data_IF_642393450114
#
_entry.id   IF_642393450114
#
_cell.length_a   1.000
_cell.length_b   1.000
_cell.length_c   1.000
_cell.angle_alpha   90.00
_cell.angle_beta   90.00
_cell.angle_gamma   90.00
#
_symmetry.space_group_name_H-M   'P 1'
#
loop_
_entity.id
_entity.type
_entity.pdbx_description
1 polymer ?
#
# COMPACT_ATOMS: atom_id res chain seq x y z
N UNK A 1 11.47 18.56 -6.66
CA UNK A 1 12.16 18.93 -5.24
C UNK A 1 11.23 17.71 -4.48
N UNK A 2 12.11 16.55 -4.15
CA UNK A 2 11.38 15.04 -3.34
C UNK A 2 10.21 15.34 -2.30
N UNK A 3 8.86 15.11 -2.70
CA UNK A 3 8.27 14.77 -1.55
C UNK A 3 7.84 13.77 -0.55
N UNK A 4 7.93 13.82 0.57
CA UNK A 4 7.37 13.12 1.71
C UNK A 4 6.44 11.97 1.30
N UNK A 5 5.82 11.76 0.37
CA UNK A 5 4.79 11.03 -0.79
C UNK A 5 5.59 10.11 -1.56
N UNK A 6 6.11 10.91 -2.30
CA UNK A 6 6.94 9.96 -3.75
C UNK A 6 8.08 9.27 -2.33
N UNK A 7 8.78 9.95 -1.63
CA UNK A 7 9.62 8.39 -0.81
C UNK A 7 8.85 7.66 -0.02
N UNK A 8 7.14 7.48 0.44
CA UNK A 8 6.67 6.29 0.93
C UNK A 8 6.58 5.82 0.24
N UNK A 9 5.95 6.19 -0.94
CA UNK A 9 5.40 5.18 -1.89
C UNK A 9 6.68 4.20 -2.85
N UNK A 10 7.78 5.27 -2.79
CA UNK A 10 9.27 4.30 -3.22
C UNK A 10 9.71 3.42 -1.98
N UNK A 11 9.35 3.46 -0.79
CA UNK A 11 9.47 2.59 -0.35
C UNK A 11 8.62 1.94 0.51
N UNK A 12 7.32 1.59 -0.22
CA UNK A 12 6.49 0.79 -0.62
C UNK A 12 7.10 -0.43 -1.36
N UNK A 13 6.69 -2.02 -1.04
CA UNK A 13 7.00 -3.03 -1.70
C UNK A 13 6.16 -3.09 -2.96
N UNK A 14 5.67 -2.06 -3.45
CA UNK A 14 4.87 -1.93 -4.57
C UNK A 14 5.90 -2.77 -5.90
N UNK A 15 4.98 -3.28 -6.76
CA UNK A 15 5.66 -3.17 -8.31
C UNK A 15 5.89 -1.49 -9.04
N UNK A 16 7.04 -1.84 -9.41
CA UNK A 16 7.43 -0.59 -10.35
C UNK A 16 6.21 0.00 -11.27
N UNK A 17 5.12 -0.60 -11.78
CA UNK A 17 4.43 0.36 -12.57
C UNK A 17 3.24 0.48 -11.49
N UNK A 18 3.22 0.28 -10.49
CA UNK A 18 2.23 0.51 -9.76
C UNK A 18 3.29 1.25 -9.00
N UNK A 19 4.45 2.06 -8.69
CA UNK A 19 5.25 3.05 -8.31
C UNK A 19 4.78 4.18 -9.37
N UNK A 20 5.26 4.17 -10.57
CA UNK A 20 4.93 4.58 -11.92
C UNK A 20 3.79 5.37 -11.84
N UNK A 21 2.37 4.38 -11.47
CA UNK A 21 1.40 5.06 -11.45
C UNK A 21 0.55 5.76 -10.67
N UNK A 22 1.30 5.71 -9.15
CA UNK A 22 1.09 6.65 -8.27
C UNK A 22 1.80 8.04 -8.47
N UNK A 23 3.07 8.12 -9.40
CA UNK A 23 3.64 9.05 -9.57
C UNK A 23 2.76 9.39 -10.74
N UNK A 24 2.09 9.17 -11.78
CA UNK A 24 1.51 9.71 -13.25
C UNK A 24 -0.02 10.01 -12.68
N UNK A 25 -0.62 9.65 -11.43
CA UNK A 25 -1.53 9.76 -10.99
C UNK A 25 -1.74 10.33 -9.57
N UNK A 26 -1.98 11.54 -9.34
CA UNK A 26 -1.63 12.19 -7.49
C UNK A 26 -2.68 12.08 -7.02
N UNK A 27 -3.99 11.80 -7.60
CA UNK A 27 -5.35 11.72 -6.43
C UNK A 27 -5.38 10.56 -6.27
N UNK A 28 -4.94 9.82 -7.27
CA UNK A 28 -4.58 7.82 -6.65
C UNK A 28 -3.70 7.62 -5.48
N UNK A 29 -3.02 8.49 -5.74
CA UNK A 29 -1.48 8.63 -4.47
C UNK A 29 -2.10 8.88 -3.40
N UNK A 30 -2.89 10.55 -3.22
CA UNK A 30 -3.39 10.83 -2.33
C UNK A 30 -4.89 10.41 -1.62
N UNK A 31 -5.29 9.53 -2.39
CA UNK A 31 -6.55 8.40 -1.90
C UNK A 31 -5.75 7.36 -0.90
N UNK A 32 -4.00 6.75 -0.67
CA UNK A 32 -4.39 5.97 -0.01
C UNK A 32 -3.81 6.28 1.10
N UNK A 33 -3.87 5.24 2.43
CA UNK A 33 -4.33 5.71 3.41
C UNK A 33 -2.37 5.93 4.46
N UNK A 34 -1.50 4.97 3.02
CA UNK A 34 -0.01 5.22 3.49
C UNK A 34 0.38 6.41 3.24
N UNK A 35 -0.04 7.07 2.79
CA UNK A 35 0.39 9.06 2.79
C UNK A 35 0.37 10.13 3.77
N UNK A 36 -0.51 8.94 4.77
CA UNK A 36 -0.94 10.18 5.81
C UNK A 36 -0.41 9.26 7.06
N UNK A 37 0.80 9.61 7.04
CA UNK A 37 1.84 8.87 8.56
C UNK A 37 1.41 9.78 9.99
N UNK A 38 0.65 10.83 9.89
CA UNK A 38 -0.31 11.30 10.66
C UNK A 38 -1.49 10.75 11.38
N UNK A 39 -1.96 9.51 10.29
CA UNK A 39 -3.15 9.24 11.23
C UNK A 39 -3.14 7.67 10.92
N UNK A 40 -2.05 6.81 9.89
CA UNK A 40 -1.59 5.47 9.78
C UNK A 40 -0.32 4.94 9.84
N UNK A 41 -0.26 4.07 10.83
CA UNK A 41 1.09 2.79 10.49
C UNK A 41 0.72 1.94 8.99
N UNK A 42 1.71 2.47 8.73
CA UNK A 42 1.81 1.18 7.27
C UNK A 42 2.55 0.13 7.88
N UNK A 43 2.16 -1.05 7.62
CA UNK A 43 3.05 -2.33 7.70
C UNK A 43 4.08 -2.72 6.83
N UNK A 44 3.82 -1.77 5.62
CA UNK A 44 5.27 -1.80 5.26
C UNK A 44 4.98 -3.40 4.15
N UNK A 45 4.11 -3.80 3.97
CA UNK A 45 3.68 -4.87 2.73
C UNK A 45 2.49 -4.77 2.43
N UNK A 46 2.43 -5.66 1.00
CA UNK A 46 1.31 -5.98 0.63
C UNK A 46 0.87 -6.84 0.35
N UNK A 47 -0.25 -7.19 0.62
CA UNK A 47 -0.77 -9.13 0.05
C UNK A 47 -1.38 -8.90 -1.31
N UNK A 48 -0.77 -10.00 -2.20
CA UNK A 48 -1.73 -10.14 -3.49
C UNK A 48 -2.05 -11.47 -3.48
N UNK A 49 -3.92 -11.11 -4.38
CA UNK A 49 -4.63 -12.26 -4.52
C UNK A 49 -5.47 -12.44 -5.66
N UNK A 50 -5.77 -13.03 -5.92
CA UNK A 50 -7.34 -13.64 -7.16
C UNK A 50 -8.32 -13.62 -6.56
N UNK A 51 -9.23 -13.06 -7.27
CA UNK A 51 -10.39 -12.72 -7.03
C UNK A 51 -10.98 -13.92 -7.51
N UNK A 52 -12.21 -14.97 -6.83
CA UNK A 52 -12.80 -15.96 -7.79
C UNK A 52 -13.64 -15.86 -8.51
N UNK A 53 -14.29 -14.38 -8.58
CA UNK A 53 -15.68 -14.04 -9.87
C UNK A 53 -14.64 -12.98 -10.68
N UNK A 54 -13.26 -12.68 -10.73
CA UNK A 54 -12.14 -11.96 -11.83
C UNK A 54 -11.07 -12.64 -11.49
N UNK A 55 -10.58 -13.77 -12.25
CA UNK A 55 -9.51 -14.57 -11.75
C UNK A 55 -8.51 -14.32 -12.70
N UNK A 56 -8.86 -13.28 -13.29
CA UNK A 56 -7.52 -12.55 -14.58
C UNK A 56 -7.42 -11.34 -13.88
N UNK A 57 -8.11 -10.55 -12.74
CA UNK A 57 -7.19 -9.38 -12.05
C UNK A 57 -6.69 -9.93 -11.06
N UNK A 58 -5.75 -9.02 -10.76
CA UNK A 58 -5.18 -9.33 -9.32
C UNK A 58 -5.03 -8.05 -8.12
N UNK A 59 -5.29 -9.06 -6.81
CA UNK A 59 -6.57 -7.89 -5.98
C UNK A 59 -5.14 -7.67 -5.19
N UNK A 60 -4.61 -6.79 -4.85
CA UNK A 60 -3.27 -5.86 -3.85
C UNK A 60 -3.93 -5.31 -2.68
N UNK A 61 -4.01 -6.11 -1.86
CA UNK A 61 -4.54 -5.68 -0.23
C UNK A 61 -2.94 -4.93 0.41
N UNK A 62 -3.24 -3.38 0.90
CA UNK A 62 -2.56 -2.42 1.42
C UNK A 62 -3.02 -2.22 2.65
N UNK A 63 -1.91 -2.47 3.76
CA UNK A 63 -2.35 -2.52 5.14
C UNK A 63 -1.91 -1.66 6.30
N UNK A 64 -2.83 -1.13 6.93
CA UNK A 64 -2.30 0.42 8.15
C UNK A 64 -2.98 -0.04 9.21
N UNK A 65 -2.70 0.60 10.30
CA UNK A 65 -2.79 0.58 11.62
C UNK A 65 -2.95 2.18 11.76
N UNK A 66 -4.63 2.46 12.08
CA UNK A 66 -4.94 3.72 12.42
C UNK A 66 -5.05 4.01 14.29
N UNK A 67 -4.17 4.08 14.64
CA UNK A 67 -3.44 4.65 15.21
C UNK A 67 -4.07 5.69 16.39
N UNK A 68 -4.43 6.51 15.87
CA UNK A 68 -5.28 8.14 16.52
C UNK A 68 -6.80 7.71 17.06
N UNK A 69 -7.31 6.58 16.90
CA UNK A 69 -8.42 6.15 17.09
C UNK A 69 -9.44 5.92 18.81
N UNK A 70 -10.24 5.88 18.98
CA UNK A 70 -10.16 5.94 20.46
C UNK A 70 -10.09 4.06 20.65
N UNK A 71 -10.18 3.35 19.68
CA UNK A 71 -10.39 2.09 19.56
C UNK A 71 -9.43 1.89 18.22
N UNK A 72 -8.29 1.84 18.33
CA UNK A 72 -7.42 1.80 17.06
C UNK A 72 -7.78 0.14 16.00
N UNK A 73 -7.47 0.02 15.27
CA UNK A 73 -7.86 -0.79 14.13
C UNK A 73 -6.94 -1.08 12.98
N UNK A 74 -6.91 -2.62 12.48
CA UNK A 74 -5.97 -2.27 11.28
C UNK A 74 -7.30 -1.76 9.96
N UNK A 75 -6.77 -1.34 8.95
CA UNK A 75 -7.57 -0.75 7.75
C UNK A 75 -6.35 -1.57 6.96
N UNK A 76 -7.05 -1.57 6.04
CA UNK A 76 -6.86 -1.83 4.00
C UNK A 76 -7.15 -0.92 3.06
N UNK A 77 -6.41 -0.40 1.92
CA UNK A 77 -6.78 -0.20 0.98
C UNK A 77 -6.85 -1.34 0.28
N UNK A 78 -7.74 -1.12 -1.48
CA UNK A 78 -7.74 -2.73 -2.06
C UNK A 78 -7.11 -1.43 -3.58
N UNK A 79 -6.25 -2.72 -4.15
CA UNK A 79 -5.56 -1.81 -5.56
C UNK A 79 -6.25 -3.01 -6.31
N UNK A 80 -6.68 -2.89 -7.33
CA UNK A 80 -6.71 -4.23 -8.24
C UNK A 80 -6.14 -3.62 -9.35
N UNK A 81 -5.22 -5.10 -10.01
CA UNK A 81 -4.44 -4.66 -11.07
C UNK A 81 -5.17 -5.51 -12.10
N UNK A 82 -5.86 -4.54 -13.50
CA UNK A 82 -6.75 -5.36 -14.21
C UNK A 82 -6.03 -6.20 -14.96
N UNK A 83 -6.46 -7.37 -15.49
CA UNK A 83 -6.08 -8.22 -15.97
C UNK A 83 -4.63 -8.33 -16.09
N UNK A 84 -4.29 -8.03 -14.61
CA UNK A 84 -3.28 -8.54 -14.82
C UNK A 84 -1.57 -8.03 -15.32
N UNK A 85 -1.97 -6.70 -16.14
CA UNK A 85 -1.25 -6.48 -17.58
C UNK A 85 -0.37 -5.54 -16.65
N UNK A 86 -0.74 -5.01 -15.82
CA UNK A 86 0.08 -3.64 -15.08
C UNK A 86 -0.01 -2.47 -15.84
N UNK A 87 -1.05 -2.53 -16.83
CA UNK A 87 -1.48 -1.61 -17.57
C UNK A 87 -2.15 -0.08 -17.17
N UNK A 88 -3.39 -0.78 -15.95
CA UNK A 88 -4.71 -0.43 -15.09
C UNK A 88 -4.82 -0.89 -13.79
N UNK A 89 -4.75 0.29 -13.38
CA UNK A 89 -4.71 0.13 -11.24
C UNK A 89 -5.96 1.22 -11.04
N UNK A 90 -6.87 0.05 -10.13
CA UNK A 90 -7.85 0.40 -9.51
C UNK A 90 -8.02 0.61 -8.38
N UNK A 91 -8.00 1.90 -7.34
CA UNK A 91 -7.96 2.03 -6.10
C UNK A 91 -9.37 1.73 -5.76
N UNK A 92 -9.94 1.15 -4.36
CA UNK A 92 -10.84 0.79 -3.78
C UNK A 92 -10.94 1.28 -2.41
N UNK A 93 -11.63 2.64 -1.86
CA UNK A 93 -11.44 3.08 -0.52
C UNK A 93 -12.79 3.56 0.04
N UNK A 94 -12.89 4.44 0.54
CA UNK A 94 -13.93 4.86 1.44
C UNK A 94 -13.65 5.97 1.30
N UNK A 95 -13.58 6.57 0.01
CA UNK A 95 -13.12 8.03 -0.05
C UNK A 95 -14.71 8.71 -0.79
N UNK A 96 -15.15 9.94 0.24
CA UNK A 96 -16.37 11.13 -0.45
C UNK A 96 -15.41 11.81 -1.68
N UNK A 97 -15.23 11.60 -2.73
CA UNK A 97 -14.92 13.33 -3.88
C UNK A 97 -15.82 12.72 -4.62
N UNK A 98 -16.62 13.55 -4.74
CA UNK A 98 -17.64 14.23 -6.02
C UNK A 98 -16.80 13.98 -7.24
N UNK A 99 -15.52 14.55 -7.29
CA UNK A 99 -14.42 14.67 -8.31
C UNK A 99 -13.44 13.45 -8.28
N UNK A 100 -13.81 12.50 -7.42
CA UNK A 100 -12.74 11.46 -7.67
C UNK A 100 -12.48 10.66 -9.12
N UNK A 101 -11.18 10.82 -9.48
CA UNK A 101 -10.30 10.21 -10.50
C UNK A 101 -11.27 8.76 -10.58
N UNK A 102 -11.13 8.46 -12.12
CA UNK A 102 -11.97 7.44 -12.40
C UNK A 102 -11.06 6.33 -12.02
N UNK A 103 -9.81 5.91 -11.47
CA UNK A 103 -9.21 4.91 -11.24
C UNK A 103 -9.60 4.89 -9.48
N UNK A 104 -10.45 5.61 -8.79
CA UNK A 104 -11.05 5.13 -7.42
C UNK A 104 -12.11 5.43 -7.09
N UNK A 105 -12.54 4.17 -6.67
CA UNK A 105 -13.87 4.17 -6.77
C UNK A 105 -14.60 3.06 -4.91
N UNK A 106 -15.39 3.53 -4.75
CA UNK A 106 -15.85 3.55 -3.38
C UNK A 106 -15.77 1.91 -3.18
N UNK A 107 -15.35 1.69 -1.64
CA UNK A 107 -15.01 0.27 -1.15
C UNK A 107 -16.62 -0.34 -1.45
N UNK A 108 -17.31 -0.08 -1.43
CA UNK A 108 -18.62 -1.19 -1.76
C UNK A 108 -18.77 -1.54 -2.78
N UNK A 109 -18.17 -0.64 -4.12
CA UNK A 109 -18.85 -1.20 -5.15
C UNK A 109 -17.15 -2.77 -5.65
N UNK A 110 -16.00 -2.59 -4.68
CA UNK A 110 -15.37 -3.71 -4.25
C UNK A 110 -15.89 -4.92 -4.10
N UNK A 111 -16.75 -4.83 -3.08
CA UNK A 111 -17.61 -5.84 -2.02
C UNK A 111 -18.54 -6.44 -3.00
N UNK A 112 -19.41 -5.66 -4.09
CA UNK A 112 -20.35 -5.75 -5.11
C UNK A 112 -19.62 -6.72 -5.77
N UNK A 113 -18.28 -6.26 -6.59
CA UNK A 113 -17.82 -6.84 -7.50
C UNK A 113 -16.94 -8.26 -7.20
N UNK A 114 -15.51 -7.97 -6.59
CA UNK A 114 -14.86 -9.22 -6.41
C UNK A 114 -15.74 -9.77 -5.48
N UNK A 115 -16.55 -9.19 -4.11
CA UNK A 115 -17.03 -10.17 -3.39
C UNK A 115 -16.12 -10.31 -2.23
N UNK A 116 -15.38 -11.92 -1.75
CA UNK A 116 -14.87 -12.65 -0.87
C UNK A 116 -14.10 -13.15 -1.55
N UNK A 117 -12.42 -13.31 -1.32
CA UNK A 117 -11.45 -13.73 -1.63
C UNK A 117 -10.82 -14.52 -0.72
N UNK A 118 -9.68 -15.43 -1.62
CA UNK A 118 -8.47 -16.65 -0.48
C UNK A 118 -8.38 -15.56 0.61
N UNK A 119 -7.44 -14.53 0.25
CA UNK A 119 -6.87 -14.09 1.25
C UNK A 119 -7.43 -12.09 1.65
N UNK A 120 -8.42 -11.80 1.44
CA UNK A 120 -8.86 -11.00 1.96
C UNK A 120 -9.99 -10.98 2.21
N UNK A 121 -10.91 -10.76 3.72
CA UNK A 121 -11.97 -10.33 4.29
C UNK A 121 -12.99 -9.31 3.22
N UNK A 122 -14.31 -9.55 3.63
CA UNK A 122 -15.34 -8.31 2.78
C UNK A 122 -15.15 -7.55 3.70
N UNK A 123 -14.40 -7.07 4.20
CA UNK A 123 -13.96 -5.94 5.10
C UNK A 123 -12.61 -5.02 4.92
N UNK A 124 -12.89 -3.94 5.11
CA UNK A 124 -11.84 -2.53 5.23
C UNK A 124 -11.30 -1.91 6.35
N UNK A 125 -11.96 -2.82 7.47
CA UNK A 125 -11.24 -2.52 9.03
C UNK A 125 -11.30 -4.47 9.68
N UNK A 126 -9.67 -4.57 10.24
CA UNK A 126 -9.50 -5.46 10.52
C UNK A 126 -9.13 -5.39 11.44
N UNK A 127 -9.74 -7.06 12.44
CA UNK A 127 -9.10 -7.28 13.84
C UNK A 127 -7.73 -7.93 13.37
N UNK A 128 -6.91 -8.31 14.22
CA UNK A 128 -5.60 -9.42 13.86
C UNK A 128 -5.73 -10.21 13.59
N UNK A 129 -6.13 -11.08 14.11
CA UNK A 129 -7.08 -12.54 13.66
C UNK A 129 -7.23 -12.41 11.98
N UNK A 130 -8.24 -11.16 11.26
CA UNK A 130 -8.31 -11.22 10.18
C UNK A 130 -7.60 -10.72 9.33
N UNK A 131 -5.67 -10.33 9.92
CA UNK A 131 -5.09 -10.35 9.00
C UNK A 131 -4.40 -10.88 8.22
N UNK A 132 -3.83 -11.44 7.33
CA UNK A 132 -3.10 -12.48 6.84
C UNK A 132 -1.82 -12.68 7.49
N UNK A 133 -1.58 -13.70 7.84
CA UNK A 133 -1.06 -14.47 8.88
C UNK A 133 0.63 -14.30 8.71
N UNK A 134 1.19 -14.06 7.28
CA UNK A 134 2.37 -13.68 7.26
C UNK A 134 2.85 -11.89 7.63
N UNK A 135 1.95 -11.24 7.45
CA UNK A 135 2.16 -9.89 7.98
C UNK A 135 1.18 -9.16 9.28
N UNK A 136 0.96 -10.40 10.10
CA UNK A 136 0.25 -10.43 11.63
C UNK A 136 2.16 -9.45 12.52
N UNK A 137 3.12 -10.23 12.02
CA UNK A 137 4.31 -9.60 12.73
C UNK A 137 4.49 -8.51 12.45
N UNK A 138 4.46 -8.03 11.19
CA UNK A 138 4.64 -6.35 10.87
C UNK A 138 3.66 -5.56 11.27
N UNK A 139 2.27 -6.26 11.95
CA UNK A 139 1.02 -5.74 12.47
C UNK A 139 1.26 -5.26 13.95
N UNK A 140 1.96 -6.08 14.57
CA UNK A 140 2.80 -5.97 15.85
C UNK A 140 3.44 -4.83 15.92
N UNK A 141 4.98 -4.67 14.99
CA UNK A 141 5.86 -4.05 15.25
C UNK A 141 4.63 -2.30 14.59
N UNK A 142 3.57 -2.47 14.08
CA UNK A 142 3.16 -1.36 13.62
C UNK A 142 3.04 -0.73 15.09
N UNK A 143 2.12 -1.66 16.12
CA UNK A 143 1.70 -0.65 17.31
C UNK A 143 2.80 -0.40 18.58
N UNK A 144 3.69 -0.81 17.92
CA UNK A 144 4.89 -0.34 19.17
C UNK A 144 5.14 0.77 18.86
N UNK A 145 5.48 0.74 16.92
CA UNK A 145 5.72 2.07 16.20
C UNK A 145 4.63 3.45 16.92
N UNK A 146 3.40 2.96 16.61
CA UNK A 146 2.23 3.85 17.27
C UNK A 146 2.25 4.19 18.37
N UNK A 147 2.82 3.59 19.45
CA UNK A 147 3.09 3.58 20.79
C UNK A 147 4.12 4.86 20.57
N UNK A 148 5.30 4.89 20.41
CA UNK A 148 6.01 5.57 20.36
C UNK A 148 5.86 6.85 19.70
N UNK A 149 5.10 7.03 18.62
CA UNK A 149 4.78 8.05 18.00
C UNK A 149 4.05 9.02 18.74
N UNK A 150 3.12 8.32 19.50
CA UNK A 150 1.99 8.90 20.23
C UNK A 150 3.03 9.33 21.56
N UNK A 151 3.74 9.26 21.94
CA UNK A 151 4.46 9.36 23.35
C UNK A 151 5.78 10.50 22.76
N UNK A 152 6.51 10.31 21.48
CA UNK A 152 7.42 11.32 20.89
C UNK A 152 6.88 12.57 20.07
N UNK A 153 5.77 12.03 19.42
CA UNK A 153 5.22 12.96 18.17
C UNK A 153 5.41 12.54 17.16
N UNK A 154 5.00 12.80 15.88
CA UNK A 154 5.25 12.37 15.05
C UNK A 154 6.79 13.57 13.93
N UNK A 155 7.88 12.94 13.78
CA UNK A 155 9.49 13.83 13.36
C UNK A 155 8.88 14.44 12.09
N UNK A 156 8.97 15.93 11.88
CA UNK A 156 8.82 16.17 10.72
C UNK A 156 10.69 16.57 9.79
N UNK A 157 10.25 15.67 9.08
CA UNK A 157 11.80 15.49 8.24
C UNK A 157 12.31 16.73 7.74
N UNK A 158 13.32 17.64 7.61
CA UNK A 158 13.61 18.52 6.71
C UNK A 158 14.11 17.95 5.25
N UNK A 159 14.09 18.55 3.96
CA UNK A 159 14.08 18.26 3.10
C UNK A 159 16.03 18.18 2.40
N UNK A 160 16.90 18.20 3.92
CA UNK A 160 18.31 17.09 3.94
C UNK A 160 18.10 16.01 4.36
N UNK A 161 17.59 15.94 5.26
CA UNK A 161 16.84 14.69 5.32
C UNK A 161 16.27 13.89 4.43
N UNK A 162 14.90 14.32 3.67
CA UNK A 162 14.16 13.38 2.82
C UNK A 162 15.26 12.65 1.67
N UNK A 163 16.21 13.88 1.59
CA UNK A 163 16.64 13.69 0.39
C UNK A 163 18.08 12.31 0.81
N UNK A 164 18.72 12.46 1.44
CA UNK A 164 19.74 11.33 2.23
C UNK A 164 19.15 10.10 2.44
N UNK A 165 17.65 9.82 2.81
CA UNK A 165 16.67 8.61 3.02
C UNK A 165 16.05 8.35 1.44
N UNK A 166 15.97 9.09 0.47
CA UNK A 166 15.36 8.74 -0.49
C UNK A 166 16.35 8.51 -1.60
N UNK A 167 17.87 8.79 -1.68
CA UNK A 167 19.19 8.11 -2.42
C UNK A 167 19.40 7.41 -1.48
N UNK A 168 19.00 6.44 -0.18
CA UNK A 168 19.46 5.67 0.21
C UNK A 168 18.45 4.20 -0.09
N UNK A 169 17.15 4.61 -0.10
CA UNK A 169 16.19 3.84 -1.20
C UNK A 169 16.19 3.59 -2.60
N UNK A 170 16.76 4.48 -3.45
CA UNK A 170 16.80 3.83 -4.79
C UNK A 170 18.28 3.44 -4.63
N UNK A 171 19.07 3.05 -3.84
CA UNK A 171 20.20 2.48 -4.25
C UNK A 171 20.19 0.90 -3.70
N UNK A 172 19.44 0.77 -2.67
CA UNK A 172 19.18 -0.59 -2.02
C UNK A 172 17.70 -1.48 -3.07
N UNK A 173 16.88 -0.51 -4.01
CA UNK A 173 16.11 -0.65 -4.83
C UNK A 173 16.52 -1.29 -6.06
N UNK A 174 18.06 -0.21 -6.44
CA UNK A 174 18.43 -0.49 -7.49
C UNK A 174 19.11 -1.98 -7.35
N UNK A 175 19.68 -2.10 -6.35
CA UNK A 175 20.57 -3.45 -6.50
C UNK A 175 19.41 -4.78 -6.03
N UNK A 176 18.31 -4.50 -5.90
CA UNK A 176 17.59 -5.93 -5.63
C UNK A 176 16.63 -5.69 -7.27
N UNK A 177 16.57 -5.25 -8.01
CA UNK A 177 15.91 -4.82 -9.87
C UNK A 177 17.13 -5.49 -10.47
N UNK A 178 18.28 -5.16 -10.35
CA UNK A 178 19.26 -5.39 -11.02
C UNK A 178 19.75 -7.27 -10.88
N UNK A 179 19.24 -7.58 -9.39
CA UNK A 179 19.65 -9.23 -8.74
C UNK A 179 17.89 -9.84 -9.95
N UNK A 180 16.82 -9.23 -9.39
CA UNK A 180 15.71 -9.85 -9.95
C UNK A 180 15.75 -10.34 -11.52
N UNK A 181 16.34 -9.02 -12.35
CA UNK A 181 16.48 -9.19 -14.15
C UNK A 181 17.51 -10.12 -14.24
N UNK A 182 18.85 -10.71 -13.36
CA UNK A 182 19.43 -11.74 -13.16
C UNK A 182 19.03 -13.34 -13.21
N UNK A 183 17.92 -13.31 -12.26
CA UNK A 183 17.19 -14.54 -12.15
C UNK A 183 16.33 -14.79 -13.14
N UNK A 184 16.04 -13.95 -13.74
CA UNK A 184 14.93 -14.05 -14.68
C UNK A 184 15.70 -14.61 -16.02
N UNK A 185 16.90 -13.47 -16.50
CA UNK A 185 17.68 -14.24 -17.14
C UNK A 185 17.94 -15.78 -16.99
N UNK A 186 18.27 -16.12 -16.06
CA UNK A 186 18.75 -17.47 -15.94
C UNK A 186 17.59 -18.46 -16.13
N UNK A 187 16.47 -17.65 -15.52
CA UNK A 187 14.95 -19.07 -16.31
C UNK A 187 14.63 -19.20 -17.44
N UNK A 188 14.80 -18.20 -18.02
CA UNK A 188 14.62 -18.54 -19.37
C UNK A 188 15.90 -18.67 -20.38
N UNK A 189 17.09 -19.85 -19.77
CA UNK A 189 17.53 -20.25 -20.71
C UNK A 189 17.87 -21.75 -20.21
#
# INVERSE_FOLDING_TARGET
MITRDELIIDMMPFSRELIEWCKKYPDFTKALKIIYPEKFITLGAVVTSQSPNYPEDEVIGIYTYAYKLKTPIYKQDFVINKERHNKEFILYTRHQSPNSSKYIKDINDFYATYGKGGHYVKSHHLSFEELPEEIRPRAVEAIDLARRVQITGLRRLSQKHLKKVYRKVRVEKRGEWFYKQKLQAKQNK
#
